data_IF_306883467444
#
_entry.id   IF_306883467444
#
_cell.length_a   1.000
_cell.length_b   1.000
_cell.length_c   1.000
_cell.angle_alpha   90.00
_cell.angle_beta   90.00
_cell.angle_gamma   90.00
#
_symmetry.space_group_name_H-M   'P 1'
#
loop_
_entity.id
_entity.type
_entity.pdbx_description
1 polymer ?
#
# COMPACT_ATOMS: atom_id res chain seq x y z
N UNK A 1 -7.44 -17.37 13.47
CA UNK A 1 -6.76 -16.23 12.61
C UNK A 1 -5.41 -15.11 13.26
N UNK A 2 -4.46 -15.77 12.88
CA UNK A 2 -3.32 -15.10 13.08
C UNK A 2 -3.52 -13.58 12.54
N UNK A 3 -3.82 -12.84 13.77
CA UNK A 3 -2.98 -11.37 13.57
C UNK A 3 -1.90 -10.74 13.16
N UNK A 4 -2.03 -10.58 11.95
CA UNK A 4 0.18 -10.49 11.21
C UNK A 4 0.05 -8.68 11.96
N UNK A 5 0.75 -8.73 13.00
CA UNK A 5 1.29 -7.51 13.81
C UNK A 5 1.98 -7.06 12.79
N UNK A 6 1.83 -6.17 11.96
CA UNK A 6 2.76 -5.46 10.97
C UNK A 6 3.58 -4.95 12.14
N UNK A 7 4.37 -5.14 12.33
CA UNK A 7 5.79 -4.75 12.78
C UNK A 7 6.72 -3.91 11.68
N UNK A 8 5.91 -2.55 11.49
CA UNK A 8 6.86 -1.73 10.70
C UNK A 8 8.02 -0.94 10.95
N UNK A 9 8.64 -2.13 10.93
CA UNK A 9 10.58 -2.04 10.82
C UNK A 9 11.01 -1.17 9.75
N UNK A 10 11.53 0.06 9.44
CA UNK A 10 12.03 1.10 8.28
C UNK A 10 12.66 0.02 7.42
N UNK A 11 12.30 -1.52 7.16
CA UNK A 11 12.81 -1.93 6.04
C UNK A 11 13.41 -1.48 4.67
N UNK A 12 14.32 -0.99 4.79
CA UNK A 12 15.27 -0.72 3.66
C UNK A 12 15.47 -1.82 2.74
N UNK A 13 14.26 -1.75 1.44
CA UNK A 13 14.16 -2.61 0.53
C UNK A 13 15.50 -2.08 -0.41
N UNK A 14 16.59 -2.37 0.20
CA UNK A 14 17.48 -2.63 -0.69
C UNK A 14 16.95 -3.50 -1.55
N UNK A 15 16.34 -3.14 -3.02
CA UNK A 15 16.47 -3.51 -4.56
C UNK A 15 15.80 -4.28 -4.70
N UNK A 16 14.28 -4.43 -4.83
CA UNK A 16 13.88 -5.61 -5.67
C UNK A 16 14.38 -5.88 -7.23
N UNK A 17 15.90 -6.50 -7.40
CA UNK A 17 15.55 -6.82 -8.78
C UNK A 17 15.35 -7.87 -9.37
N UNK A 18 13.55 -7.17 -9.65
CA UNK A 18 12.57 -8.34 -10.41
C UNK A 18 11.42 -8.25 -10.15
N UNK A 19 11.20 -6.19 -10.54
CA UNK A 19 9.62 -6.01 -10.58
C UNK A 19 9.53 -6.34 -11.92
N UNK A 20 8.68 -6.97 -12.57
CA UNK A 20 8.65 -6.93 -13.79
C UNK A 20 7.42 -5.90 -13.88
N UNK A 21 7.55 -4.91 -14.90
CA UNK A 21 7.48 -3.45 -15.35
C UNK A 21 5.12 -3.58 -15.27
N UNK A 22 4.97 -4.80 -15.51
CA UNK A 22 4.14 -4.93 -15.89
C UNK A 22 2.64 -5.70 -14.43
N UNK A 23 3.40 -4.97 -12.81
CA UNK A 23 2.36 -6.10 -12.02
C UNK A 23 2.18 -4.71 -11.32
N UNK A 24 2.13 -3.06 -11.48
CA UNK A 24 2.09 -2.21 -11.05
C UNK A 24 0.43 -1.65 -11.28
N UNK A 25 -0.13 -1.34 -9.87
CA UNK A 25 -1.19 -0.69 -10.44
C UNK A 25 -1.30 0.53 -9.29
N UNK A 26 -1.73 1.71 -9.95
CA UNK A 26 -1.82 2.76 -9.45
C UNK A 26 -3.02 3.52 -9.39
N UNK A 27 -3.36 3.82 -7.94
CA UNK A 27 -4.75 4.06 -7.23
C UNK A 27 -4.26 6.20 -7.17
N UNK A 28 -5.45 6.71 -7.57
CA UNK A 28 -5.35 8.28 -7.46
C UNK A 28 -6.59 8.60 -6.52
N UNK A 29 -6.10 9.83 -6.06
CA UNK A 29 -7.26 9.97 -5.02
C UNK A 29 -8.67 10.98 -5.92
N UNK A 30 -9.43 10.62 -6.31
CA UNK A 30 -10.42 11.28 -7.28
C UNK A 30 -10.87 12.80 -6.36
N UNK A 31 -10.95 12.30 -5.53
CA UNK A 31 -11.87 13.41 -4.34
C UNK A 31 -10.65 14.36 -3.74
N UNK A 32 -9.20 14.96 -4.35
CA UNK A 32 -8.58 15.89 -3.82
C UNK A 32 -9.78 16.99 -3.93
N UNK A 33 -10.48 16.94 -2.67
CA UNK A 33 -11.32 18.06 -2.49
C UNK A 33 -10.52 19.31 -2.17
N UNK A 34 -10.74 20.39 -2.98
CA UNK A 34 -10.65 21.55 -2.43
C UNK A 34 -9.68 22.45 -1.86
N UNK A 35 -8.34 22.40 -2.53
CA UNK A 35 -7.20 22.79 -1.32
C UNK A 35 -6.01 22.71 -2.24
N UNK A 36 -6.19 22.41 -3.36
CA UNK A 36 -4.62 22.67 -4.06
C UNK A 36 -3.17 22.19 -3.59
N UNK A 37 -3.67 20.68 -3.05
CA UNK A 37 -2.51 20.24 -2.99
C UNK A 37 -1.84 18.75 -3.19
N UNK A 38 -1.24 18.78 -4.47
CA UNK A 38 -1.12 17.51 -5.40
C UNK A 38 -2.12 16.11 -4.82
N UNK A 39 -2.16 15.83 -5.94
CA UNK A 39 -3.17 14.55 -6.11
C UNK A 39 -1.63 13.32 -5.63
N UNK A 40 -2.20 12.80 -4.02
CA UNK A 40 -1.68 11.48 -4.31
C UNK A 40 -1.63 10.39 -4.79
N UNK A 41 -1.06 9.73 -5.41
CA UNK A 41 -1.13 8.27 -6.11
C UNK A 41 -0.07 7.22 -5.50
N UNK A 42 -1.03 5.70 -5.34
CA UNK A 42 -0.41 5.33 -4.48
C UNK A 42 -0.29 4.17 -5.63
N UNK A 43 0.86 3.04 -6.09
CA UNK A 43 0.88 2.21 -6.71
C UNK A 43 1.18 0.69 -5.65
N UNK A 44 0.78 -0.51 -6.53
CA UNK A 44 0.96 -1.97 -5.66
C UNK A 44 1.76 -2.72 -6.34
N UNK A 45 2.31 -2.88 -6.10
CA UNK A 45 3.10 -4.07 -6.45
C UNK A 45 3.07 -5.45 -5.43
N UNK A 46 3.85 -6.52 -6.16
CA UNK A 46 4.34 -8.05 -5.16
C UNK A 46 5.73 -7.82 -5.13
N UNK A 47 5.92 -8.05 -3.88
CA UNK A 47 7.55 -8.25 -3.64
C UNK A 47 7.42 -9.17 -2.70
N UNK A 48 8.73 -9.40 -2.15
CA UNK A 48 9.47 -10.03 -0.73
C UNK A 48 9.82 -9.34 0.35
N UNK A 49 9.39 -10.12 1.58
CA UNK A 49 10.21 -9.20 2.46
C UNK A 49 11.43 -9.96 2.79
N UNK A 50 12.03 -9.33 3.80
CA UNK A 50 13.15 -9.99 4.46
C UNK A 50 13.38 -11.87 4.68
N UNK A 51 12.25 -12.17 4.27
CA UNK A 51 12.23 -13.79 5.24
C UNK A 51 12.10 -14.33 3.68
N UNK A 52 11.93 -13.77 2.80
CA UNK A 52 11.42 -14.47 1.31
C UNK A 52 9.84 -14.68 1.39
N UNK A 53 9.08 -14.09 2.23
CA UNK A 53 7.50 -14.09 1.48
C UNK A 53 6.99 -13.28 0.48
N UNK A 54 5.92 -13.79 0.29
CA UNK A 54 5.12 -12.54 -0.71
C UNK A 54 4.54 -11.55 -0.11
N UNK A 55 4.86 -10.30 -0.43
CA UNK A 55 4.23 -9.21 0.82
C UNK A 55 3.76 -8.47 -0.48
N UNK A 56 2.52 -8.13 -0.29
CA UNK A 56 1.66 -6.45 -1.32
C UNK A 56 2.61 -5.65 -0.72
N UNK A 57 3.03 -4.39 -1.67
CA UNK A 57 3.97 -3.20 -1.33
C UNK A 57 3.34 -2.05 -2.25
N UNK A 58 3.45 -0.87 -1.44
CA UNK A 58 2.78 0.47 -1.82
C UNK A 58 3.79 1.33 -2.03
N UNK A 59 3.69 2.16 -3.07
CA UNK A 59 4.72 2.97 -3.26
C UNK A 59 4.03 4.34 -3.65
N UNK A 60 4.32 5.33 -2.69
CA UNK A 60 3.33 6.71 -2.65
C UNK A 60 4.21 7.57 -3.50
N UNK A 61 3.51 8.27 -4.16
CA UNK A 61 4.01 9.41 -5.67
C UNK A 61 4.43 10.35 -4.54
N UNK A 62 4.18 10.91 -3.19
CA UNK A 62 4.79 12.17 -2.50
C UNK A 62 4.74 11.81 -1.28
N UNK A 63 5.45 12.21 0.09
CA UNK A 63 5.59 11.72 1.25
C UNK A 63 4.40 11.60 1.98
N UNK A 64 3.82 10.59 2.39
CA UNK A 64 2.68 10.37 3.04
C UNK A 64 2.85 9.94 4.81
N UNK A 65 1.85 10.21 5.83
CA UNK A 65 2.05 9.39 6.97
C UNK A 65 0.57 8.25 6.49
N UNK A 66 0.42 7.07 6.55
CA UNK A 66 -0.64 6.43 7.01
C UNK A 66 -1.14 6.20 8.08
N UNK A 67 -2.23 6.31 8.09
CA UNK A 67 -3.16 6.09 9.34
C UNK A 67 -3.32 4.58 9.26
N UNK A 68 -4.53 3.72 7.96
CA UNK A 68 -4.73 2.65 7.56
C UNK A 68 -4.91 2.19 6.47
N UNK A 69 -4.99 0.91 5.94
CA UNK A 69 -5.26 0.50 4.87
C UNK A 69 -6.34 -0.73 4.66
N UNK A 70 -7.55 -0.29 3.91
CA UNK A 70 -8.29 -1.55 4.03
C UNK A 70 -7.93 -2.50 2.90
N UNK A 71 -8.04 -3.77 2.49
CA UNK A 71 -7.98 -4.87 2.23
C UNK A 71 -9.23 -5.73 1.80
N UNK A 72 -9.42 -5.54 0.58
CA UNK A 72 -10.83 -6.46 -0.04
C UNK A 72 -9.94 -7.51 -0.94
N UNK A 73 -10.46 -8.77 -0.79
CA UNK A 73 -10.72 -9.17 -1.96
C UNK A 73 -12.09 -11.06 -1.76
N UNK A 74 -12.91 -10.22 -2.38
CA UNK A 74 -13.77 -11.38 -2.55
C UNK A 74 -14.04 -12.85 -2.47
N UNK A 75 -13.12 -13.13 -3.48
CA UNK A 75 -13.31 -14.72 -3.24
C UNK A 75 -12.91 -15.36 -2.36
N UNK A 76 -11.67 -14.77 -1.88
CA UNK A 76 -10.95 -15.16 -0.34
C UNK A 76 -11.82 -14.52 1.11
N UNK A 77 -13.48 -13.65 1.24
CA UNK A 77 -14.13 -13.63 1.68
C UNK A 77 -12.55 -12.42 2.79
N UNK A 78 -12.04 -11.96 2.22
CA UNK A 78 -11.16 -10.64 2.89
C UNK A 78 -11.71 -9.72 2.97
N UNK A 79 -11.80 -9.15 3.76
CA UNK A 79 -12.45 -7.55 4.09
C UNK A 79 -12.08 -6.85 5.56
N UNK A 80 -10.72 -6.49 5.53
CA UNK A 80 -9.85 -5.95 6.43
C UNK A 80 -9.26 -4.31 7.04
N UNK A 81 -9.41 -4.12 7.62
CA UNK A 81 -8.77 -2.72 8.14
C UNK A 81 -7.60 -2.58 8.55
N UNK A 82 -6.32 -2.37 8.08
CA UNK A 82 -5.09 -2.73 8.65
C UNK A 82 -5.09 -1.34 9.52
N UNK A 83 -4.95 -1.49 10.74
CA UNK A 83 -4.64 0.27 11.05
C UNK A 83 -2.77 0.44 11.41
N UNK A 84 -2.39 1.27 10.85
CA UNK A 84 -0.81 1.79 11.12
C UNK A 84 -0.43 1.88 12.88
N UNK A 85 0.47 0.94 13.40
CA UNK A 85 0.70 1.15 14.95
C UNK A 85 1.43 2.36 15.05
N UNK A 86 2.37 3.10 14.56
CA UNK A 86 2.64 4.22 14.22
C UNK A 86 2.66 5.15 13.22
N UNK A 87 1.08 6.07 13.13
CA UNK A 87 0.68 7.11 12.08
C UNK A 87 1.66 8.10 11.84
N UNK A 88 2.06 8.54 12.61
CA UNK A 88 3.65 9.45 12.55
C UNK A 88 4.59 8.86 11.65
N UNK A 89 4.66 8.05 11.77
CA UNK A 89 5.98 7.77 10.57
C UNK A 89 5.17 8.11 9.00
N UNK A 90 6.66 8.87 8.81
CA UNK A 90 6.72 9.42 7.37
C UNK A 90 7.05 7.91 6.42
N UNK A 91 6.23 7.66 4.95
CA UNK A 91 6.93 7.13 3.90
C UNK A 91 7.30 7.72 2.93
N UNK A 92 8.30 7.73 2.56
CA UNK A 92 8.88 8.38 1.63
C UNK A 92 8.10 8.34 0.11
N UNK A 93 8.10 8.81 -0.61
CA UNK A 93 7.70 8.94 -2.17
C UNK A 93 8.87 7.94 -3.13
N UNK A 94 8.23 7.21 -4.01
CA UNK A 94 9.56 6.49 -4.75
C UNK A 94 10.08 5.31 -4.41
N UNK A 95 9.26 4.88 -2.30
CA UNK A 95 9.35 3.79 -1.46
C UNK A 95 9.05 2.50 -1.85
N UNK A 96 9.26 1.54 -2.02
CA UNK A 96 7.85 0.47 -2.04
C UNK A 96 8.25 -0.32 -0.51
N UNK A 97 6.87 -0.40 0.27
CA UNK A 97 6.45 -0.78 1.92
C UNK A 97 5.72 -1.74 1.72
N UNK A 98 6.39 -2.94 2.18
CA UNK A 98 5.54 -3.96 2.56
C UNK A 98 4.50 -3.56 3.44
N UNK A 99 3.12 -4.34 3.32
CA UNK A 99 2.10 -3.95 4.29
C UNK A 99 1.16 -4.71 4.35
N UNK A 100 1.02 -6.24 3.68
CA UNK A 100 -0.08 -7.29 3.63
C UNK A 100 0.26 -7.98 2.98
N UNK A 101 0.10 -9.37 3.75
CA UNK A 101 0.86 -10.77 3.32
C UNK A 101 -0.20 -11.01 2.05
N UNK A 102 0.87 -11.39 0.49
CA UNK A 102 0.59 -11.82 -0.41
C UNK A 102 0.23 -13.56 -0.50
N UNK A 103 0.83 -14.13 0.23
CA UNK A 103 1.11 -15.80 0.03
C UNK A 103 -0.09 -16.23 -0.51
N UNK A 104 -1.55 -15.95 -0.55
CA UNK A 104 -2.76 -15.90 -1.15
C UNK A 104 -3.47 -15.42 -2.40
N UNK A 105 -2.26 -14.95 -2.52
CA UNK A 105 -2.39 -14.30 -4.36
C UNK A 105 -2.36 -14.74 -5.14
N UNK A 106 -2.97 -14.97 -6.43
CA UNK A 106 -3.50 -16.18 -7.26
C UNK A 106 -3.43 -15.18 -8.42
N UNK A 107 -2.64 -15.34 -9.70
CA UNK A 107 -2.82 -14.73 -10.84
C UNK A 107 -4.52 -14.89 -11.21
N UNK A 108 -4.70 -13.84 -11.91
CA UNK A 108 -6.26 -13.57 -12.18
C UNK A 108 -6.93 -12.36 -10.88
N UNK A 109 -6.65 -12.88 -9.58
CA UNK A 109 -7.55 -12.40 -8.80
C UNK A 109 -7.38 -11.11 -8.47
N UNK A 110 -8.40 -10.53 -8.58
CA UNK A 110 -8.64 -8.51 -8.06
C UNK A 110 -8.52 -8.86 -6.34
N UNK A 111 -7.48 -7.60 -6.17
CA UNK A 111 -7.63 -6.96 -4.97
C UNK A 111 -7.62 -5.58 -4.76
N UNK A 112 -8.38 -5.38 -3.95
CA UNK A 112 -8.72 -3.72 -3.95
C UNK A 112 -8.30 -3.36 -2.06
N UNK A 113 -7.43 -2.12 -2.92
CA UNK A 113 -6.93 -1.22 -1.54
C UNK A 113 -7.34 -0.22 -1.09
N UNK A 114 -7.26 0.56 0.01
CA UNK A 114 -7.99 1.55 0.26
C UNK A 114 -7.10 2.07 1.36
N UNK A 115 -6.26 3.18 0.88
CA UNK A 115 -5.45 4.02 1.69
C UNK A 115 -5.74 5.27 2.43
N UNK A 116 -5.97 5.27 4.01
CA UNK A 116 -6.00 6.41 4.23
C UNK A 116 -4.82 6.94 5.26
N UNK A 117 -4.48 8.21 5.10
CA UNK A 117 -3.90 9.16 5.75
C UNK A 117 -3.91 10.76 5.73
N UNK A 118 -2.63 11.42 5.75
CA UNK A 118 -2.11 12.37 5.37
C UNK A 118 -1.21 12.55 4.99
N UNK A 119 -0.89 14.13 4.08
CA UNK A 119 0.15 14.16 3.67
C UNK A 119 1.56 14.61 4.70
N UNK A 120 2.49 14.00 4.61
CA UNK A 120 3.88 14.65 5.31
C UNK A 120 3.83 15.75 5.23
N UNK A 121 4.13 16.57 4.41
CA UNK A 121 3.92 18.11 4.09
C UNK A 121 2.85 18.56 3.91
N UNK A 122 2.23 19.70 5.25
CA UNK A 122 0.94 20.25 5.15
C UNK A 122 0.13 19.44 6.01
N UNK A 123 -0.37 18.07 5.64
CA UNK A 123 -1.09 17.47 6.89
C UNK A 123 -2.18 17.23 6.13
N UNK A 124 -2.38 17.43 5.26
CA UNK A 124 -3.45 17.27 4.59
C UNK A 124 -4.63 15.92 4.20
N UNK A 125 -5.74 15.79 4.88
CA UNK A 125 -5.86 13.72 4.75
C UNK A 125 -5.92 13.34 3.26
N UNK A 126 -5.76 12.20 2.71
CA UNK A 126 -6.23 11.65 1.63
C UNK A 126 -7.22 10.16 2.19
N UNK A 127 -7.54 10.43 0.52
CA UNK A 127 -8.03 8.77 0.53
C UNK A 127 -7.79 7.85 -0.66
N UNK A 128 -6.90 7.09 -1.25
CA UNK A 128 -6.53 6.43 -2.27
C UNK A 128 -7.36 4.79 -2.21
N UNK A 129 -8.33 4.66 -3.04
CA UNK A 129 -8.48 3.38 -3.44
C UNK A 129 -7.41 3.31 -4.22
N UNK A 130 -6.77 2.06 -4.68
CA UNK A 130 -6.12 1.17 -5.47
C UNK A 130 -6.92 0.01 -6.42
N UNK A 131 -7.13 -0.65 -7.24
CA UNK A 131 -7.77 -1.74 -7.68
C UNK A 131 -6.31 -2.72 -8.22
N UNK A 132 -5.67 -3.89 -8.16
CA UNK A 132 -4.85 -4.72 -8.51
C UNK A 132 -4.96 -6.16 -9.04
N UNK A 133 -4.60 -6.36 -10.37
CA UNK A 133 -4.95 -7.75 -10.68
C UNK A 133 -3.81 -8.55 -10.55
N UNK A 134 -3.43 -9.42 -10.13
CA UNK A 134 -2.46 -10.38 -10.12
C UNK A 134 -1.99 -11.23 -10.89
N UNK A 135 -0.81 -10.73 -11.72
CA UNK A 135 -0.16 -11.34 -12.95
C UNK A 135 0.33 -12.15 -13.03
#
# INVERSE_FOLDING_TARGET
MKKIIIALLPLLFLLVNGCNSNDTATGTNPFGGGGGTGNVTIQIAIGQDDQGANVFAFNPSVAIKLTSALVVQAQLGINETINNPNPDQVFNAGEYIGFYSANQAQVGQQWSFTFSGTLAQGGQAFTVPVNYTVQ
#
